data_IF_202520470061
#
_entry.id   IF_202520470061
#
_cell.length_a   1.000
_cell.length_b   1.000
_cell.length_c   1.000
_cell.angle_alpha   90.00
_cell.angle_beta   90.00
_cell.angle_gamma   90.00
#
_symmetry.space_group_name_H-M   'P 1'
#
loop_
_entity.id
_entity.type
_entity.pdbx_description
1 polymer ?
#
# COMPACT_ATOMS: atom_id res chain seq x y z
N UNK A 1 14.91 -19.09 0.83
CA UNK A 1 13.59 -18.20 2.04
C UNK A 1 13.47 -17.00 0.75
N UNK A 2 12.20 -17.01 0.65
CA UNK A 2 11.47 -16.10 -0.28
C UNK A 2 11.43 -15.07 0.51
N UNK A 3 11.35 -13.96 -0.63
CA UNK A 3 11.57 -12.66 0.15
C UNK A 3 10.42 -12.08 1.33
N UNK A 4 8.89 -12.64 1.04
CA UNK A 4 7.69 -12.70 2.24
C UNK A 4 8.63 -13.23 3.17
N UNK A 5 8.74 -13.85 3.56
CA UNK A 5 9.79 -14.79 4.20
C UNK A 5 10.56 -13.94 5.46
N UNK A 6 10.96 -13.07 4.75
CA UNK A 6 12.04 -11.61 5.64
C UNK A 6 11.25 -10.73 5.91
N UNK A 7 9.99 -10.45 5.06
CA UNK A 7 8.87 -9.24 5.61
C UNK A 7 8.55 -10.06 6.88
N UNK A 8 7.93 -11.75 6.49
CA UNK A 8 7.44 -12.02 7.83
C UNK A 8 8.17 -12.25 9.20
N UNK A 9 9.44 -12.33 9.02
CA UNK A 9 10.54 -12.32 10.09
C UNK A 9 10.66 -11.10 10.61
N UNK A 10 10.49 -10.29 9.94
CA UNK A 10 10.81 -8.77 10.37
C UNK A 10 9.81 -8.18 11.12
N UNK A 11 8.53 -8.13 10.66
CA UNK A 11 7.24 -8.43 11.38
C UNK A 11 7.07 -9.27 12.76
N UNK A 12 7.62 -10.54 13.15
CA UNK A 12 7.43 -10.79 14.23
C UNK A 12 8.70 -10.82 14.83
N UNK A 13 9.85 -10.26 14.83
CA UNK A 13 11.11 -9.86 15.84
C UNK A 13 10.11 -8.40 16.38
N UNK A 14 9.41 -7.34 15.97
CA UNK A 14 8.51 -6.41 16.07
C UNK A 14 7.40 -6.75 15.97
N UNK A 15 6.16 -6.97 17.25
CA UNK A 15 5.08 -7.72 16.50
C UNK A 15 4.00 -5.82 17.04
N UNK A 16 3.45 -5.56 15.99
CA UNK A 16 2.81 -4.54 15.69
C UNK A 16 0.90 -5.15 16.17
N UNK A 17 0.30 -4.13 16.89
CA UNK A 17 -1.49 -4.66 16.31
C UNK A 17 -2.57 -4.13 15.01
N UNK A 18 -2.60 -4.79 14.20
CA UNK A 18 -2.98 -4.64 13.34
C UNK A 18 -4.70 -4.80 13.24
N UNK A 19 -5.55 -3.38 12.94
CA UNK A 19 -6.69 -4.15 12.55
C UNK A 19 -7.47 -4.76 11.65
N UNK A 20 -8.04 -5.21 11.26
CA UNK A 20 -9.04 -5.90 10.42
C UNK A 20 -10.44 -5.80 10.52
N UNK A 21 -11.55 -4.85 9.92
CA UNK A 21 -12.24 -4.27 9.99
C UNK A 21 -13.52 -5.09 9.58
N UNK A 22 -13.15 -6.03 8.17
CA UNK A 22 -14.08 -6.28 7.39
C UNK A 22 -14.38 -8.05 7.85
N UNK A 23 -15.28 -7.73 8.51
CA UNK A 23 -15.67 -9.39 9.83
C UNK A 23 -16.90 -10.28 9.30
N UNK A 24 -16.99 -9.42 7.91
CA UNK A 24 -18.42 -10.27 6.58
C UNK A 24 -17.61 -10.90 6.28
N UNK A 25 -16.44 -10.83 5.56
CA UNK A 25 -15.83 -11.48 4.75
C UNK A 25 -14.89 -12.76 5.20
N UNK A 26 -15.07 -13.98 4.66
CA UNK A 26 -14.51 -14.98 5.15
C UNK A 26 -12.80 -15.25 5.19
N UNK A 27 -12.60 -14.49 4.08
CA UNK A 27 -10.88 -14.64 4.17
C UNK A 27 -10.27 -13.50 4.95
N UNK A 28 -11.31 -12.76 5.69
CA UNK A 28 -9.98 -12.20 6.52
C UNK A 28 -10.40 -12.95 8.30
N UNK A 29 -10.98 -14.21 8.47
CA UNK A 29 -11.39 -15.23 9.28
C UNK A 29 -9.92 -16.27 9.38
N UNK A 30 -9.93 -16.59 7.71
CA UNK A 30 -8.45 -17.45 7.06
C UNK A 30 -7.49 -16.90 7.21
N UNK A 31 -6.63 -15.47 7.17
CA UNK A 31 -5.93 -14.69 7.08
C UNK A 31 -5.32 -14.54 8.48
N UNK A 32 -6.40 -13.90 9.19
CA UNK A 32 -6.45 -14.67 11.03
C UNK A 32 -5.76 -14.87 11.48
N UNK A 33 -6.85 -16.30 11.72
CA UNK A 33 -5.97 -17.80 12.01
C UNK A 33 -4.55 -18.51 11.24
N UNK A 34 -4.30 -17.78 10.03
CA UNK A 34 -2.88 -18.51 9.66
C UNK A 34 -1.83 -16.96 10.89
N UNK A 35 -1.93 -15.10 10.22
CA UNK A 35 -1.08 -14.39 11.23
C UNK A 35 -1.08 -14.37 12.56
N UNK A 36 -1.76 -15.48 13.46
CA UNK A 36 -2.06 -15.54 14.32
C UNK A 36 -1.04 -16.98 15.11
N UNK A 37 -1.27 -18.08 13.86
CA UNK A 37 -0.87 -19.66 13.89
C UNK A 37 0.70 -19.17 13.64
N UNK A 38 1.17 -18.28 12.62
CA UNK A 38 2.69 -17.62 12.17
C UNK A 38 2.91 -17.17 13.34
N UNK A 39 2.44 -16.16 13.99
CA UNK A 39 3.00 -15.27 14.89
C UNK A 39 3.35 -13.86 14.61
N UNK A 40 2.77 -13.06 13.43
CA UNK A 40 3.31 -12.20 12.45
C UNK A 40 2.93 -11.00 13.35
N UNK A 41 1.59 -11.25 13.64
CA UNK A 41 1.17 -9.45 14.43
C UNK A 41 -0.01 -9.97 15.11
N UNK A 42 -0.12 -8.72 16.61
CA UNK A 42 -1.43 -8.48 17.16
C UNK A 42 -2.87 -8.11 15.99
N UNK A 43 -3.70 -9.01 16.48
CA UNK A 43 -4.84 -8.94 15.86
C UNK A 43 -6.21 -8.23 16.46
N UNK A 44 -6.73 -7.20 15.78
CA UNK A 44 -7.88 -6.66 16.07
C UNK A 44 -9.16 -7.03 15.12
N UNK A 45 -10.05 -7.67 15.82
CA UNK A 45 -11.25 -7.59 14.79
C UNK A 45 -12.32 -7.15 14.94
N UNK A 46 -13.11 -6.48 14.27
CA UNK A 46 -13.85 -5.29 14.87
C UNK A 46 -15.51 -6.22 14.28
N UNK A 47 -16.54 -6.39 15.41
CA UNK A 47 -17.34 -7.24 15.16
C UNK A 47 -18.32 -7.40 16.45
N UNK A 48 -19.13 -8.16 16.28
CA UNK A 48 -20.30 -8.88 18.17
C UNK A 48 -19.00 -10.13 17.82
N UNK A 49 -18.99 -10.43 19.64
CA UNK A 49 -18.77 -11.75 19.59
C UNK A 49 -19.50 -12.77 18.80
N UNK A 50 -20.57 -12.58 18.83
CA UNK A 50 -21.25 -13.45 18.45
C UNK A 50 -21.19 -13.54 16.61
N UNK A 51 -21.46 -12.54 15.61
CA UNK A 51 -20.73 -12.30 14.44
C UNK A 51 -19.07 -13.01 14.01
N UNK A 52 -18.21 -12.54 14.92
CA UNK A 52 -17.09 -13.47 14.71
C UNK A 52 -17.08 -14.73 15.13
N UNK A 53 -17.54 -15.07 16.09
CA UNK A 53 -17.46 -16.74 16.36
C UNK A 53 -18.06 -17.42 15.24
N UNK A 54 -19.18 -17.10 14.54
CA UNK A 54 -20.43 -17.74 13.22
C UNK A 54 -19.23 -17.15 12.22
N UNK A 55 -18.58 -16.11 11.71
CA UNK A 55 -17.87 -16.10 10.76
C UNK A 55 -16.28 -16.82 10.98
N UNK A 56 -15.50 -17.25 11.89
CA UNK A 56 -14.87 -18.01 12.36
C UNK A 56 -15.11 -19.64 12.42
N UNK A 57 -15.75 -20.24 12.01
CA UNK A 57 -16.47 -21.46 12.79
C UNK A 57 -15.38 -22.29 12.05
N UNK A 58 -14.64 -23.19 12.71
CA UNK A 58 -13.51 -23.99 12.00
C UNK A 58 -12.41 -23.22 12.08
N UNK A 59 -12.26 -22.16 12.22
CA UNK A 59 -11.30 -21.40 12.26
C UNK A 59 -10.24 -21.02 14.11
N UNK A 60 -9.41 -21.08 14.30
CA UNK A 60 -8.35 -20.68 15.78
C UNK A 60 -8.38 -19.14 15.45
N UNK A 61 -8.71 -18.69 15.96
CA UNK A 61 -8.95 -16.79 15.80
C UNK A 61 -8.88 -16.52 17.13
N UNK A 62 -8.41 -16.81 18.30
CA UNK A 62 -8.56 -17.25 19.93
C UNK A 62 -7.57 -16.18 20.51
N UNK A 63 -6.53 -15.90 20.22
CA UNK A 63 -5.44 -14.64 20.52
C UNK A 63 -5.81 -13.58 19.69
N UNK A 64 -6.94 -13.19 18.77
CA UNK A 64 -7.32 -11.99 18.42
C UNK A 64 -8.04 -11.03 19.76
N UNK A 65 -8.17 -9.89 19.63
CA UNK A 65 -8.65 -9.44 20.63
C UNK A 65 -10.27 -8.66 19.57
N UNK A 66 -11.54 -9.00 20.02
CA UNK A 66 -12.68 -8.81 19.78
C UNK A 66 -12.84 -7.39 19.81
N UNK A 67 -13.21 -6.60 19.34
CA UNK A 67 -14.19 -5.37 19.36
C UNK A 67 -15.25 -4.83 18.74
N UNK A 68 -16.49 -5.39 19.77
CA UNK A 68 -17.77 -4.79 19.16
C UNK A 68 -17.94 -3.12 19.83
N UNK A 69 -18.21 -2.60 18.87
CA UNK A 69 -18.63 -1.09 18.27
C UNK A 69 -19.34 -0.53 19.49
N UNK A 70 -20.71 -1.60 19.38
CA UNK A 70 -21.93 -1.40 20.47
C UNK A 70 -21.53 -1.04 21.83
N UNK A 71 -20.37 -2.29 22.56
CA UNK A 71 -20.01 -2.26 23.80
C UNK A 71 -18.89 -1.78 24.20
N UNK A 72 -18.17 -1.33 22.98
CA UNK A 72 -16.70 -0.95 23.50
C UNK A 72 -16.58 0.52 24.19
N UNK A 73 -16.11 0.87 25.00
CA UNK A 73 -15.92 1.38 25.66
C UNK A 73 -15.39 2.96 25.84
N UNK A 74 -14.61 3.07 24.75
CA UNK A 74 -13.64 3.71 23.75
C UNK A 74 -15.01 4.18 22.61
N UNK A 75 -16.15 3.81 22.47
CA UNK A 75 -16.66 4.07 21.27
C UNK A 75 -16.76 5.83 21.25
N UNK A 76 -17.15 6.29 22.61
CA UNK A 76 -17.55 7.43 22.64
C UNK A 76 -16.64 8.44 22.52
N UNK A 77 -15.18 8.03 22.97
CA UNK A 77 -14.09 8.50 22.57
C UNK A 77 -14.06 9.19 21.03
N UNK A 78 -14.08 7.99 20.33
CA UNK A 78 -13.67 7.96 19.11
C UNK A 78 -15.22 8.96 18.35
N UNK A 79 -15.92 8.79 18.47
CA UNK A 79 -17.09 9.45 18.52
C UNK A 79 -16.84 11.15 18.27
N UNK A 80 -16.14 11.68 19.90
CA UNK A 80 -16.07 12.98 20.30
C UNK A 80 -14.82 13.40 19.03
N UNK A 81 -13.91 12.16 19.19
CA UNK A 81 -12.68 12.71 18.41
C UNK A 81 -13.28 13.39 16.44
N UNK A 82 -14.20 11.98 16.25
CA UNK A 82 -14.45 12.59 14.86
C UNK A 82 -15.06 13.61 14.58
N UNK A 83 -15.71 14.23 15.69
CA UNK A 83 -16.45 15.72 15.94
C UNK A 83 -15.43 16.75 15.62
N UNK A 84 -14.58 16.49 16.68
CA UNK A 84 -13.67 17.22 16.57
C UNK A 84 -12.53 17.45 15.45
N UNK A 85 -12.42 16.40 14.63
CA UNK A 85 -11.49 16.78 13.17
C UNK A 85 -12.35 17.42 12.25
N UNK A 86 -14.45 16.86 11.92
CA UNK A 86 -14.99 16.97 11.02
C UNK A 86 -16.33 18.28 11.32
N UNK A 87 -16.05 19.02 12.73
CA UNK A 87 -16.86 19.64 12.52
C UNK A 87 -17.23 20.71 11.84
N UNK A 88 -15.50 21.11 11.07
CA UNK A 88 -15.96 22.59 9.74
C UNK A 88 -16.09 21.61 8.97
N UNK A 89 -16.63 20.64 8.83
CA UNK A 89 -17.10 19.96 7.50
C UNK A 89 -18.46 19.50 7.75
N UNK A 90 -19.50 19.85 8.53
CA UNK A 90 -20.80 19.49 9.73
C UNK A 90 -21.25 18.16 10.03
N UNK A 91 -20.13 17.55 10.36
CA UNK A 91 -19.99 16.07 11.54
C UNK A 91 -20.78 17.18 12.40
N UNK A 92 -21.73 16.30 13.18
CA UNK A 92 -22.24 16.53 14.50
C UNK A 92 -22.20 15.13 14.98
N UNK A 93 -22.57 15.02 16.21
CA UNK A 93 -22.33 14.12 17.17
C UNK A 93 -23.22 12.93 16.91
N UNK A 94 -24.59 13.01 16.08
CA UNK A 94 -25.18 12.28 16.04
C UNK A 94 -24.85 11.28 14.88
N UNK A 95 -24.27 11.96 13.48
CA UNK A 95 -23.42 11.66 12.39
C UNK A 95 -22.68 10.42 12.64
N UNK A 96 -21.77 11.58 13.52
CA UNK A 96 -20.13 11.12 13.84
C UNK A 96 -20.94 9.51 14.38
N UNK A 97 -22.15 9.46 15.40
CA UNK A 97 -22.08 7.98 15.93
C UNK A 97 -22.77 6.80 15.25
N UNK A 98 -23.74 8.03 14.21
CA UNK A 98 -23.76 7.07 13.01
C UNK A 98 -22.54 5.97 12.53
N UNK A 99 -22.07 6.60 11.91
CA UNK A 99 -21.00 6.48 10.61
C UNK A 99 -19.66 5.69 11.67
N UNK A 100 -19.48 5.90 13.17
CA UNK A 100 -18.97 4.95 13.89
C UNK A 100 -19.46 3.53 14.44
N UNK A 101 -20.71 3.35 14.12
CA UNK A 101 -20.86 2.45 14.51
C UNK A 101 -21.49 1.49 13.74
N UNK A 102 -21.87 1.81 11.94
CA UNK A 102 -21.97 1.39 11.19
C UNK A 102 -21.03 0.95 10.05
N UNK A 103 -19.91 1.80 9.91
CA UNK A 103 -18.97 1.74 9.31
C UNK A 103 -17.16 0.82 9.82
N UNK A 104 -17.00 0.10 9.90
CA UNK A 104 -16.34 -1.00 10.49
C UNK A 104 -14.65 0.04 10.03
N UNK A 105 -14.73 0.39 9.09
CA UNK A 105 -13.04 1.18 8.72
C UNK A 105 -13.15 2.64 9.30
N UNK A 106 -14.18 3.08 9.59
CA UNK A 106 -14.14 4.10 10.13
C UNK A 106 -13.91 4.05 11.65
N UNK A 107 -14.28 2.94 12.21
CA UNK A 107 -14.21 2.55 13.62
C UNK A 107 -12.84 2.30 13.64
N UNK A 108 -12.04 1.47 12.80
CA UNK A 108 -10.54 1.12 13.09
C UNK A 108 -9.26 2.17 12.69
N UNK A 109 -10.05 2.99 11.16
CA UNK A 109 -9.37 4.23 11.08
C UNK A 109 -9.33 4.87 12.73
N UNK A 110 -10.15 5.05 13.13
CA UNK A 110 -10.33 6.00 14.93
C UNK A 110 -9.58 5.41 15.64
N UNK A 111 -9.12 3.83 15.90
CA UNK A 111 -8.70 3.13 16.85
C UNK A 111 -6.96 3.19 16.52
N UNK A 112 -6.83 3.33 15.24
CA UNK A 112 -5.08 3.81 14.52
C UNK A 112 -4.61 5.41 14.92
N UNK A 113 -6.07 6.24 14.91
CA UNK A 113 -6.01 7.71 15.07
C UNK A 113 -5.80 8.20 16.57
N UNK A 114 -6.31 6.94 17.56
CA UNK A 114 -6.07 7.37 18.98
C UNK A 114 -5.07 6.55 19.63
N UNK A 115 -4.39 5.61 18.90
CA UNK A 115 -3.40 4.87 19.52
C UNK A 115 -3.63 3.33 20.24
N UNK A 116 -4.47 3.23 20.01
CA UNK A 116 -5.06 1.90 19.90
C UNK A 116 -4.46 0.82 19.33
N UNK A 117 -4.18 1.15 18.62
CA UNK A 117 -3.64 -0.20 17.04
C UNK A 117 -2.85 0.73 16.41
N UNK A 118 -1.66 -0.24 15.58
CA UNK A 118 -0.59 0.53 15.05
C UNK A 118 -0.89 0.73 13.40
N UNK A 119 -1.97 -0.34 12.82
CA UNK A 119 -1.99 0.09 11.81
C UNK A 119 -3.49 -0.93 11.19
N UNK A 120 -4.01 -0.69 10.13
CA UNK A 120 -4.70 -1.36 9.86
C UNK A 120 -4.92 -1.77 8.50
N UNK A 121 -5.53 -3.01 7.78
CA UNK A 121 -5.11 -4.05 6.80
C UNK A 121 -7.23 -3.63 6.21
N UNK A 122 -7.67 -3.27 5.09
CA UNK A 122 -8.80 -3.73 4.77
C UNK A 122 -9.08 -3.52 3.20
N UNK A 123 -10.49 -4.17 2.62
CA UNK A 123 -10.52 -3.76 1.08
C UNK A 123 -10.90 -5.02 0.64
N UNK A 124 -11.04 -6.19 1.60
CA UNK A 124 -11.34 -7.47 0.32
C UNK A 124 -12.52 -7.56 0.08
N UNK A 125 -13.64 -6.80 1.05
CA UNK A 125 -14.93 -6.69 0.58
C UNK A 125 -15.43 -5.26 -0.05
N UNK A 126 -14.58 -4.15 0.44
CA UNK A 126 -14.97 -3.24 0.03
C UNK A 126 -14.04 -2.16 -1.10
N UNK A 127 -14.50 -1.05 -1.54
CA UNK A 127 -14.01 -0.87 -2.88
C UNK A 127 -12.69 0.25 -1.90
N UNK A 128 -11.54 0.76 -2.65
CA UNK A 128 -10.11 1.73 -2.62
C UNK A 128 -11.20 2.73 -1.83
N UNK A 129 -11.93 3.52 -2.55
CA UNK A 129 -12.12 4.96 -2.42
C UNK A 129 -12.99 4.60 -0.58
N UNK A 130 -13.87 3.25 -0.30
CA UNK A 130 -14.43 3.35 0.84
C UNK A 130 -13.31 2.88 1.90
N UNK A 131 -12.22 2.50 1.63
CA UNK A 131 -10.90 2.05 2.63
C UNK A 131 -10.37 3.58 2.89
N UNK A 132 -10.08 4.09 1.63
CA UNK A 132 -9.13 5.60 1.98
C UNK A 132 -9.67 6.55 2.48
N UNK A 133 -10.99 6.60 2.38
CA UNK A 133 -11.74 7.89 2.66
C UNK A 133 -12.09 8.21 3.96
N UNK A 134 -11.89 7.53 4.69
CA UNK A 134 -11.75 7.51 6.41
C UNK A 134 -10.35 8.01 6.72
N UNK A 135 -9.47 7.33 5.80
CA UNK A 135 -7.87 7.35 6.02
C UNK A 135 -7.39 9.10 6.25
N UNK A 136 -8.03 9.25 4.68
CA UNK A 136 -7.78 10.78 4.41
C UNK A 136 -8.52 11.81 5.26
N UNK A 137 -9.66 11.48 5.96
CA UNK A 137 -10.57 12.58 6.29
C UNK A 137 -10.18 12.55 8.24
N UNK A 138 -9.24 11.33 8.37
CA UNK A 138 -9.52 11.19 9.97
C UNK A 138 -7.45 11.09 10.04
N UNK A 139 -6.68 10.63 9.31
CA UNK A 139 -5.18 10.56 9.61
C UNK A 139 -4.69 11.64 8.93
N UNK A 140 -5.05 11.78 7.72
CA UNK A 140 -4.29 13.12 6.34
C UNK A 140 -2.98 12.20 6.07
N UNK A 141 -2.56 13.19 5.39
CA UNK A 141 -0.85 12.99 4.94
C UNK A 141 -0.30 13.08 5.99
N UNK A 142 0.91 12.65 5.80
CA UNK A 142 2.21 12.57 6.48
C UNK A 142 2.35 13.85 6.12
N UNK A 143 3.43 15.04 7.33
CA UNK A 143 3.50 15.96 6.78
C UNK A 143 4.44 16.11 5.44
N UNK A 144 4.92 17.21 4.99
CA UNK A 144 5.11 17.34 3.51
C UNK A 144 5.24 16.75 2.47
N UNK A 145 4.01 15.52 2.54
CA UNK A 145 3.73 15.00 1.47
C UNK A 145 2.45 15.68 0.48
N UNK A 146 2.84 15.48 -0.43
CA UNK A 146 2.08 16.66 -1.38
C UNK A 146 0.91 15.43 -2.09
N UNK A 147 0.93 14.38 -2.16
CA UNK A 147 -0.12 13.13 -2.73
C UNK A 147 0.15 12.28 -1.90
N UNK A 148 -1.04 11.62 -1.67
CA UNK A 148 -1.38 10.06 -1.32
C UNK A 148 -1.26 9.02 -2.22
N UNK A 149 -0.34 8.47 -2.72
CA UNK A 149 -0.48 7.52 -3.54
C UNK A 149 -0.41 5.68 -3.12
N UNK A 150 -0.16 4.73 -4.21
CA UNK A 150 -0.54 3.50 -4.09
C UNK A 150 0.76 2.78 -5.00
N UNK A 151 1.34 1.96 -4.13
CA UNK A 151 2.25 1.04 -4.62
C UNK A 151 1.73 -0.53 -4.83
N UNK A 152 2.16 -1.51 -5.70
CA UNK A 152 2.46 -2.91 -5.43
C UNK A 152 4.10 -3.35 -5.18
N UNK A 153 3.84 -4.19 -3.97
CA UNK A 153 5.16 -5.19 -3.91
C UNK A 153 4.74 -6.41 -5.02
N UNK A 154 6.13 -6.28 -6.06
CA UNK A 154 5.88 -7.22 -6.76
C UNK A 154 6.76 -8.30 -6.66
N UNK A 155 6.77 -9.58 -6.45
CA UNK A 155 7.99 -10.59 -6.40
C UNK A 155 7.49 -11.67 -7.64
N UNK A 156 8.22 -11.80 -8.67
CA UNK A 156 8.30 -12.19 -9.67
C UNK A 156 9.79 -13.39 -9.79
N UNK A 157 8.71 -14.86 -9.62
CA UNK A 157 10.11 -16.18 -9.31
C UNK A 157 10.58 -16.47 -10.64
N UNK A 158 11.84 -16.93 -10.40
CA UNK A 158 12.62 -17.17 -11.54
C UNK A 158 12.70 -16.14 -12.13
N UNK A 159 12.98 -14.60 -11.67
CA UNK A 159 13.50 -13.55 -12.71
C UNK A 159 14.63 -12.80 -12.07
N UNK A 160 15.34 -12.60 -13.23
CA UNK A 160 17.02 -12.19 -13.09
C UNK A 160 16.90 -10.34 -12.69
N UNK A 161 15.97 -9.77 -13.45
CA UNK A 161 15.40 -8.52 -12.93
C UNK A 161 15.36 -7.98 -11.65
N UNK A 162 15.27 -6.68 -11.45
CA UNK A 162 15.39 -5.61 -10.14
C UNK A 162 16.34 -6.20 -9.33
N UNK A 163 15.80 -6.86 -7.74
CA UNK A 163 16.88 -7.33 -6.97
C UNK A 163 16.18 -8.90 -6.97
N UNK A 164 16.50 -9.70 -7.97
CA UNK A 164 16.10 -11.23 -7.87
C UNK A 164 15.05 -10.93 -8.07
N UNK A 165 13.78 -10.32 -9.03
CA UNK A 165 12.45 -10.25 -9.28
C UNK A 165 11.97 -9.30 -8.83
N UNK A 166 12.47 -8.63 -7.27
CA UNK A 166 11.94 -8.39 -5.93
C UNK A 166 11.45 -6.43 -6.88
N UNK A 167 10.09 -5.84 -7.30
CA UNK A 167 9.93 -4.79 -7.62
C UNK A 167 8.77 -3.66 -6.96
N UNK A 168 8.84 -2.74 -6.41
CA UNK A 168 7.76 -1.82 -6.40
C UNK A 168 7.34 -1.18 -7.87
N UNK A 169 6.26 -1.39 -7.70
CA UNK A 169 5.22 -0.95 -9.45
C UNK A 169 4.64 0.14 -8.74
N UNK A 170 4.22 1.67 -8.92
CA UNK A 170 4.13 2.97 -8.66
C UNK A 170 3.35 3.35 -9.68
N UNK A 171 2.20 4.40 -9.43
CA UNK A 171 1.15 3.84 -8.92
C UNK A 171 -0.07 3.25 -9.54
N UNK A 172 -0.19 2.10 -9.26
CA UNK A 172 -1.35 1.17 -9.88
C UNK A 172 -2.12 0.68 -9.37
N UNK A 173 -2.79 1.83 -9.04
CA UNK A 173 -4.62 1.42 -8.00
C UNK A 173 -5.07 2.81 -7.56
N UNK A 174 -4.66 4.27 -7.43
CA UNK A 174 -5.33 5.19 -6.96
C UNK A 174 -5.51 6.07 -7.87
N UNK A 175 -4.28 7.04 -8.17
CA UNK A 175 -4.00 7.59 -9.16
C UNK A 175 -4.35 7.36 -10.65
N UNK A 176 -5.21 8.27 -11.22
CA UNK A 176 -5.90 7.81 -12.67
C UNK A 176 -5.05 8.45 -13.38
N UNK A 177 -4.48 9.83 -13.69
CA UNK A 177 -3.98 10.53 -14.05
C UNK A 177 -2.85 11.34 -14.09
N UNK A 178 -2.16 11.19 -12.76
CA UNK A 178 -1.29 11.74 -12.30
C UNK A 178 -0.19 13.36 -13.30
N UNK A 179 -0.85 14.10 -12.84
CA UNK A 179 -0.08 15.43 -13.60
C UNK A 179 2.08 15.22 -13.21
N UNK A 180 2.74 15.93 -13.69
CA UNK A 180 4.13 15.82 -13.47
C UNK A 180 4.45 16.02 -11.84
N UNK A 181 4.48 17.21 -11.25
CA UNK A 181 4.33 17.33 -10.14
C UNK A 181 4.19 16.04 -8.94
N UNK A 182 2.90 15.28 -9.54
CA UNK A 182 2.20 14.12 -8.46
C UNK A 182 2.80 12.92 -9.10
N UNK A 183 3.26 12.89 -10.09
CA UNK A 183 4.03 11.20 -10.80
C UNK A 183 5.63 11.39 -10.16
N UNK A 184 6.35 12.73 -9.98
CA UNK A 184 7.52 13.08 -9.36
C UNK A 184 7.32 12.76 -7.50
N UNK A 185 6.03 13.02 -6.97
CA UNK A 185 6.16 12.61 -5.73
C UNK A 185 5.95 11.49 -5.56
N UNK A 186 5.05 11.02 -6.68
CA UNK A 186 4.55 9.24 -6.54
C UNK A 186 5.95 8.88 -6.62
N UNK A 187 7.16 8.71 -7.31
CA UNK A 187 8.42 8.50 -7.61
C UNK A 187 9.06 8.00 -6.24
N UNK A 188 9.58 9.29 -5.54
CA UNK A 188 9.80 9.98 -4.25
C UNK A 188 9.48 8.85 -3.49
N UNK A 189 7.54 8.99 -3.18
CA UNK A 189 7.15 7.46 -1.81
C UNK A 189 7.54 6.57 -2.29
N UNK A 190 7.25 5.55 -3.20
CA UNK A 190 7.58 4.76 -4.10
C UNK A 190 9.22 3.89 -3.58
N UNK A 191 10.29 5.36 -3.93
CA UNK A 191 11.40 4.78 -3.89
C UNK A 191 11.45 4.63 -2.09
N UNK A 192 11.51 5.68 -1.13
CA UNK A 192 11.28 5.40 0.44
C UNK A 192 10.82 4.26 0.94
N UNK A 193 9.36 3.49 0.22
CA UNK A 193 8.79 2.23 0.13
C UNK A 193 9.38 1.34 0.53
N UNK A 194 9.97 1.38 -1.30
CA UNK A 194 11.44 0.49 -1.78
C UNK A 194 12.20 -0.05 -0.86
N UNK A 195 13.17 0.85 -0.14
CA UNK A 195 14.13 0.95 1.31
C UNK A 195 13.92 0.59 1.97
N UNK A 196 12.41 1.40 2.77
CA UNK A 196 11.84 0.55 3.66
C UNK A 196 11.79 -0.88 4.00
N UNK A 197 11.05 -1.45 3.00
CA UNK A 197 10.74 -2.90 2.55
C UNK A 197 11.99 -3.78 2.64
N UNK A 198 12.73 -3.45 1.55
CA UNK A 198 13.97 -4.78 1.06
C UNK A 198 14.86 -3.93 1.51
N UNK A 199 15.29 -3.02 2.19
CA UNK A 199 16.77 -2.39 2.82
C UNK A 199 17.72 -2.35 1.58
N UNK A 200 17.42 -2.19 0.27
CA UNK A 200 18.48 -2.23 -0.87
C UNK A 200 17.99 -0.54 -1.08
N UNK A 201 18.76 -0.08 -2.17
CA UNK A 201 18.79 1.30 -2.66
C UNK A 201 17.51 1.25 -3.80
N UNK A 202 16.95 2.07 -3.70
CA UNK A 202 16.08 2.01 -5.04
C UNK A 202 16.73 2.67 -6.06
N UNK A 203 16.01 1.87 -7.15
CA UNK A 203 16.75 2.91 -8.78
C UNK A 203 15.21 2.76 -9.56
N UNK A 204 15.09 3.81 -9.75
CA UNK A 204 13.78 4.54 -10.04
C UNK A 204 13.60 4.63 -11.58
N UNK A 205 12.69 3.99 -12.19
CA UNK A 205 12.78 4.19 -13.45
C UNK A 205 11.07 4.78 -14.02
N UNK A 206 11.12 6.04 -14.33
CA UNK A 206 10.13 6.99 -14.66
C UNK A 206 9.12 5.92 -16.40
N UNK A 207 8.65 5.73 -16.45
CA UNK A 207 7.93 4.39 -17.39
C UNK A 207 7.87 5.74 -18.41
N UNK A 208 8.05 5.12 -19.93
CA UNK A 208 6.97 5.66 -20.78
C UNK A 208 6.90 4.54 -22.05
N UNK A 209 6.45 5.00 -23.22
CA UNK A 209 6.37 3.94 -24.79
C UNK A 209 7.81 4.79 -25.27
N UNK A 210 7.96 5.93 -24.82
CA UNK A 210 9.62 6.28 -25.00
C UNK A 210 11.15 6.10 -23.94
N UNK A 211 11.87 6.32 -24.76
CA UNK A 211 13.28 5.85 -24.74
C UNK A 211 14.46 7.09 -24.90
N UNK A 212 14.23 7.96 -23.51
CA UNK A 212 15.30 9.72 -24.06
C UNK A 212 14.90 10.39 -25.39
N UNK A 213 13.99 10.39 -26.04
CA UNK A 213 13.25 11.33 -26.97
C UNK A 213 13.13 10.43 -28.20
N UNK A 214 12.96 9.33 -27.81
CA UNK A 214 13.06 8.24 -29.29
C UNK A 214 11.16 8.44 -29.89
N UNK A 215 10.12 9.38 -28.64
CA UNK A 215 8.72 9.72 -29.35
C UNK A 215 8.69 10.86 -28.82
N UNK A 216 7.97 11.61 -30.00
CA UNK A 216 6.81 12.88 -29.16
C UNK A 216 5.44 12.57 -28.90
N UNK A 217 5.07 12.94 -27.72
CA UNK A 217 3.87 13.33 -27.20
C UNK A 217 3.41 13.67 -26.40
N UNK A 218 2.56 14.36 -26.18
CA UNK A 218 2.35 15.27 -24.44
C UNK A 218 2.11 14.04 -23.36
N UNK A 219 2.12 12.90 -23.84
CA UNK A 219 2.43 11.49 -22.28
C UNK A 219 3.77 11.79 -21.88
N UNK A 220 4.36 11.53 -23.06
CA UNK A 220 6.03 11.18 -23.04
C UNK A 220 6.41 13.33 -22.31
N UNK A 221 6.41 13.74 -22.82
CA UNK A 221 6.31 15.26 -22.27
C UNK A 221 6.27 15.40 -20.95
N UNK A 222 4.97 15.08 -20.70
CA UNK A 222 4.60 14.37 -19.19
C UNK A 222 5.47 14.15 -17.95
N UNK A 223 6.24 13.07 -18.16
CA UNK A 223 6.96 12.00 -18.10
C UNK A 223 8.58 12.58 -17.89
N UNK A 224 9.13 13.22 -19.11
CA UNK A 224 10.13 13.76 -18.92
C UNK A 224 9.91 15.11 -18.33
N UNK A 225 9.34 15.77 -17.84
CA UNK A 225 8.74 17.00 -16.76
C UNK A 225 9.19 16.39 -15.34
N UNK A 226 8.07 15.38 -14.96
CA UNK A 226 8.04 14.62 -13.81
C UNK A 226 9.59 14.53 -13.66
N UNK A 227 10.08 13.54 -14.27
CA UNK A 227 11.94 13.51 -13.99
C UNK A 227 12.64 14.39 -13.46
N UNK A 228 12.36 15.70 -14.35
CA UNK A 228 13.20 16.82 -13.63
C UNK A 228 12.71 17.21 -12.90
N UNK A 229 11.90 17.27 -12.21
CA UNK A 229 11.39 18.14 -11.06
C UNK A 229 11.98 16.68 -9.89
N UNK A 230 11.42 15.36 -9.87
CA UNK A 230 11.65 14.36 -9.12
C UNK A 230 13.39 14.80 -8.71
N UNK A 231 14.29 14.84 -10.03
CA UNK A 231 15.71 14.55 -9.71
C UNK A 231 16.05 16.06 -9.37
N UNK A 232 15.75 17.15 -9.50
CA UNK A 232 15.52 18.56 -8.90
C UNK A 232 15.17 18.88 -7.32
N UNK A 233 14.13 17.60 -6.53
CA UNK A 233 13.50 17.65 -5.51
C UNK A 233 14.89 16.57 -4.71
N UNK A 234 15.65 15.50 -5.29
CA UNK A 234 16.09 14.81 -4.94
C UNK A 234 17.27 14.42 -5.73
N UNK A 235 18.30 15.15 -6.02
CA UNK A 235 19.37 14.97 -6.79
C UNK A 235 20.62 13.84 -6.21
N UNK A 236 20.36 13.10 -4.68
CA UNK A 236 21.00 11.81 -4.58
C UNK A 236 20.16 10.47 -4.79
N UNK A 237 18.81 10.69 -5.39
CA UNK A 237 18.08 9.39 -5.70
C UNK A 237 18.64 8.90 -6.93
N UNK A 238 18.78 7.84 -6.99
CA UNK A 238 19.28 6.93 -8.30
C UNK A 238 17.98 6.36 -8.83
N UNK A 239 17.31 7.80 -9.88
CA UNK A 239 15.99 8.27 -10.65
C UNK A 239 16.56 8.31 -12.11
N UNK A 240 15.79 8.08 -13.16
CA UNK A 240 16.11 8.56 -14.61
C UNK A 240 14.97 8.07 -15.45
N UNK A 241 14.59 8.60 -16.55
CA UNK A 241 13.56 8.31 -17.20
C UNK A 241 13.41 9.89 -18.82
N UNK A 242 13.00 9.59 -19.60
CA UNK A 242 11.83 8.63 -19.80
C UNK A 242 12.14 7.30 -20.49
N UNK A 243 12.00 6.06 -20.16
CA UNK A 243 12.38 5.05 -20.21
C UNK A 243 11.14 4.00 -20.71
N UNK A 244 11.35 3.40 -21.66
CA UNK A 244 10.50 1.97 -21.98
C UNK A 244 10.90 1.04 -20.81
N UNK A 245 9.90 0.33 -20.74
CA UNK A 245 10.17 -0.85 -19.32
C UNK A 245 11.40 -1.84 -19.89
N UNK A 246 11.71 -2.05 -21.24
CA UNK A 246 12.58 -3.29 -22.03
C UNK A 246 13.83 -2.59 -21.05
N UNK A 247 14.53 -1.07 -21.39
CA UNK A 247 15.18 0.09 -21.20
C UNK A 247 15.88 -0.13 -19.75
N UNK A 248 14.48 0.40 -18.84
CA UNK A 248 14.54 0.39 -17.40
C UNK A 248 15.21 -0.95 -17.23
N UNK A 249 14.57 -1.90 -17.55
CA UNK A 249 14.96 -3.66 -16.40
C UNK A 249 16.01 -4.45 -17.23
N UNK A 250 16.37 -4.40 -18.32
CA UNK A 250 17.37 -5.17 -19.15
C UNK A 250 18.48 -4.63 -19.74
N UNK A 251 19.27 -5.62 -18.84
CA UNK A 251 20.61 -4.29 -19.22
C UNK A 251 21.04 -4.46 -20.64
N UNK A 252 21.44 -5.03 -21.85
CA UNK A 252 21.53 -5.23 -22.95
C UNK A 252 21.11 -3.70 -23.75
N UNK A 253 19.32 -3.79 -23.55
CA UNK A 253 18.58 -2.71 -24.39
C UNK A 253 18.64 -1.05 -23.45
N UNK A 254 19.16 -1.31 -21.85
CA UNK A 254 19.66 -0.19 -21.09
C UNK A 254 20.79 0.74 -21.56
N UNK A 255 21.61 -0.61 -21.95
CA UNK A 255 22.96 0.15 -21.96
C UNK A 255 23.58 0.72 -23.70
N UNK A 256 22.16 0.04 -24.79
CA UNK A 256 21.73 0.82 -26.13
C UNK A 256 20.75 1.77 -26.29
N UNK A 257 20.00 1.98 -25.28
CA UNK A 257 18.67 3.28 -25.59
C UNK A 257 19.25 4.50 -24.33
N UNK A 258 20.26 4.30 -23.63
CA UNK A 258 20.06 4.66 -22.24
C UNK A 258 21.86 4.65 -21.50
N UNK A 259 23.25 4.51 -22.88
CA UNK A 259 24.05 4.41 -22.27
C UNK A 259 24.31 5.29 -21.08
N UNK A 260 24.23 6.32 -20.88
CA UNK A 260 24.73 7.52 -19.80
C UNK A 260 23.75 6.81 -18.05
N UNK A 261 22.89 6.02 -18.21
CA UNK A 261 22.04 5.96 -17.46
C UNK A 261 22.49 4.92 -16.08
N UNK A 262 22.17 6.00 -14.95
CA UNK A 262 22.71 5.05 -13.78
C UNK A 262 21.38 4.04 -13.19
N UNK A 263 20.76 4.10 -13.74
CA UNK A 263 19.29 3.39 -13.81
C UNK A 263 18.96 2.35 -15.19
N UNK A 264 19.15 2.47 -15.84
CA UNK A 264 18.70 2.20 -17.64
C UNK A 264 19.30 0.00 -17.48
N UNK A 265 18.46 -0.41 -17.33
CA UNK A 265 19.16 -2.46 -17.15
C UNK A 265 19.01 -2.60 -16.13
N UNK A 266 18.75 -1.77 -14.95
CA UNK A 266 18.60 -2.15 -13.75
C UNK A 266 18.13 -1.84 -12.73
N UNK A 267 16.52 -1.42 -13.31
CA UNK A 267 15.40 -0.70 -12.22
C UNK A 267 14.90 -1.35 -10.97
N UNK A 268 14.70 -1.06 -10.47
CA UNK A 268 13.72 -2.56 -8.77
C UNK A 268 12.71 -1.43 -8.64
N UNK A 269 12.48 -0.07 -9.05
CA UNK A 269 11.26 0.96 -8.71
C UNK A 269 10.69 1.09 -9.93
N UNK A 270 9.21 1.20 -10.85
CA UNK A 270 8.88 1.49 -11.91
C UNK A 270 7.47 2.14 -11.46
N UNK A 271 7.32 2.90 -12.08
CA UNK A 271 6.69 4.47 -11.97
C UNK A 271 6.02 4.43 -13.21
N UNK A 272 4.51 4.10 -12.95
CA UNK A 272 4.03 3.71 -14.19
C UNK A 272 3.03 5.48 -14.65
N UNK A 273 3.15 5.93 -16.00
CA UNK A 273 2.59 6.76 -16.38
C UNK A 273 1.55 7.34 -15.90
N UNK A 274 0.43 6.70 -15.63
CA UNK A 274 -1.16 6.53 -15.78
C UNK A 274 -1.37 5.19 -14.94
N UNK A 275 -2.72 5.16 -14.02
CA UNK A 275 -3.34 3.92 -13.54
C UNK A 275 -3.96 2.71 -14.40
N UNK A 276 -3.82 3.28 -15.81
CA UNK A 276 -3.99 2.05 -17.33
C UNK A 276 -3.02 1.20 -17.34
N UNK A 277 -1.67 2.02 -17.42
CA UNK A 277 -0.73 1.21 -17.92
C UNK A 277 -0.49 0.69 -16.57
N UNK A 278 -0.36 1.28 -15.19
CA UNK A 278 -0.01 0.47 -13.92
C UNK A 278 -0.89 -0.63 -13.72
N UNK A 279 -1.95 -0.42 -13.57
CA UNK A 279 -3.15 -1.51 -13.21
C UNK A 279 -2.91 -2.78 -14.53
N UNK A 280 -2.84 -2.66 -15.51
CA UNK A 280 -2.70 -3.63 -16.73
C UNK A 280 -1.37 -4.13 -16.79
N UNK A 281 -0.37 -3.15 -16.07
CA UNK A 281 0.81 -3.96 -16.39
C UNK A 281 1.05 -5.33 -15.18
N UNK A 282 1.07 -4.71 -13.82
CA UNK A 282 1.09 -5.69 -12.70
C UNK A 282 -0.35 -6.62 -12.67
N UNK A 283 -0.91 -6.59 -13.13
CA UNK A 283 -1.97 -8.31 -13.54
C UNK A 283 -1.52 -8.57 -14.62
N UNK A 284 -1.02 -8.18 -15.82
CA UNK A 284 -0.40 -9.08 -16.53
C UNK A 284 1.04 -10.10 -15.74
N UNK A 285 1.69 -9.31 -15.27
CA UNK A 285 2.88 -9.84 -14.19
C UNK A 285 2.46 -10.89 -13.51
N UNK A 286 1.18 -10.78 -12.74
CA UNK A 286 0.50 -11.50 -11.82
C UNK A 286 0.12 -12.59 -12.50
N UNK A 287 -0.83 -12.49 -13.57
CA UNK A 287 -1.49 -13.42 -14.14
C UNK A 287 -0.74 -14.50 -14.93
N UNK A 288 0.55 -13.74 -15.41
CA UNK A 288 1.17 -14.86 -16.72
C UNK A 288 2.67 -14.59 -16.32
N UNK A 289 3.21 -14.34 -15.18
CA UNK A 289 4.29 -14.57 -14.63
C UNK A 289 4.05 -15.32 -13.48
N UNK A 290 2.97 -15.50 -13.08
CA UNK A 290 2.61 -16.52 -11.81
C UNK A 290 3.37 -15.21 -10.33
N UNK A 291 3.56 -14.05 -10.31
CA UNK A 291 3.95 -12.97 -9.69
C UNK A 291 3.02 -13.25 -8.62
N UNK A 292 3.92 -13.05 -7.23
CA UNK A 292 2.84 -12.33 -5.61
C UNK A 292 2.69 -10.85 -6.32
N UNK A 293 1.83 -10.71 -5.78
CA UNK A 293 1.70 -8.93 -5.81
C UNK A 293 0.58 -8.32 -4.56
N UNK A 294 1.49 -7.99 -3.65
CA UNK A 294 1.25 -7.01 -2.44
C UNK A 294 0.62 -5.80 -2.43
N UNK A 295 -0.53 -5.50 -2.08
CA UNK A 295 -1.27 -4.27 -2.31
C UNK A 295 -2.58 -4.45 -2.94
N UNK A 296 -3.10 -2.75 -3.38
CA UNK A 296 -2.83 -1.66 -3.09
C UNK A 296 -1.86 -1.24 -2.13
N UNK A 297 -0.75 -1.33 -1.77
CA UNK A 297 -0.18 -0.65 -0.71
C UNK A 297 -0.20 0.94 -0.50
N UNK A 298 -0.58 1.46 0.54
CA UNK A 298 -0.99 2.83 0.73
C UNK A 298 0.95 3.56 0.86
N UNK A 299 0.64 4.91 0.43
CA UNK A 299 2.10 5.60 0.88
C UNK A 299 1.84 6.92 0.85
N UNK A 300 2.07 7.73 1.82
CA UNK A 300 1.79 9.34 1.90
C UNK A 300 1.04 9.76 3.01
N UNK A 301 0.29 8.32 3.54
CA UNK A 301 -1.19 8.46 4.91
C UNK A 301 0.13 8.47 6.29
N UNK A 302 -0.68 9.40 6.90
CA UNK A 302 0.31 9.94 8.15
C UNK A 302 0.31 8.56 9.38
N UNK A 303 -0.39 7.39 8.68
CA UNK A 303 -0.10 5.84 9.54
C UNK A 303 -0.25 4.88 8.39
N UNK A 304 0.25 3.60 8.63
CA UNK A 304 0.29 2.34 8.16
C UNK A 304 -1.49 2.29 8.00
N UNK A 305 -2.32 2.33 6.78
CA UNK A 305 -2.98 1.98 6.72
C UNK A 305 -3.77 1.17 4.98
N UNK A 306 -3.31 0.02 4.72
CA UNK A 306 -3.46 -0.65 3.74
C UNK A 306 -5.12 -1.08 2.84
N UNK A 307 -4.79 -1.18 1.84
CA UNK A 307 -6.06 -1.15 0.96
C UNK A 307 -5.95 -2.65 0.28
N UNK A 308 -6.98 -3.33 -0.18
CA UNK A 308 -6.73 -5.23 -0.63
C UNK A 308 -7.48 -4.51 -2.09
N UNK A 309 -6.76 -5.87 -3.01
CA UNK A 309 -7.77 -5.59 -3.99
C UNK A 309 -9.24 -6.79 -3.68
N UNK A 310 -10.51 -6.88 -3.44
CA UNK A 310 -11.34 -7.24 -3.90
C UNK A 310 -11.17 -8.68 -4.46
N UNK A 311 -10.18 -9.08 -5.24
CA UNK A 311 -10.21 -10.33 -6.13
C UNK A 311 -8.41 -10.69 -5.18
N UNK A 312 -8.37 -10.27 -3.69
CA UNK A 312 -7.03 -11.15 -2.76
C UNK A 312 -7.72 -12.63 -2.36
N UNK A 313 -6.91 -13.14 -2.24
CA UNK A 313 -6.80 -14.41 -1.41
C UNK A 313 -6.56 -14.16 0.27
N UNK A 314 -6.65 -15.44 1.43
CA UNK A 314 -6.55 -15.00 2.27
C UNK A 314 -4.77 -14.84 2.45
N UNK A 315 -4.18 -15.75 1.66
CA UNK A 315 -2.91 -15.37 1.30
C UNK A 315 -2.21 -13.96 1.27
N UNK A 316 -2.71 -13.64 0.43
CA UNK A 316 -2.36 -12.14 -0.03
C UNK A 316 -2.55 -11.38 1.56
N UNK A 317 -4.01 -11.25 2.22
CA UNK A 317 -4.06 -10.66 3.19
C UNK A 317 -3.19 -10.62 4.06
N UNK A 318 -2.64 -11.64 4.45
CA UNK A 318 -1.08 -12.82 5.32
C UNK A 318 -0.37 -11.43 4.83
N UNK A 319 -0.01 -11.53 3.78
CA UNK A 319 1.47 -11.06 3.08
C UNK A 319 0.90 -9.41 3.20
N UNK A 320 0.13 -8.41 2.99
CA UNK A 320 -0.62 -7.09 3.19
C UNK A 320 -0.20 -6.48 4.66
N UNK A 321 -0.80 -7.75 5.71
CA UNK A 321 -0.28 -7.42 7.26
C UNK A 321 0.88 -7.42 7.69
N UNK A 322 1.71 -8.44 7.10
CA UNK A 322 3.52 -8.64 7.32
C UNK A 322 3.98 -7.31 6.83
N UNK A 323 3.36 -6.87 5.79
CA UNK A 323 4.09 -5.60 5.49
C UNK A 323 3.65 -4.27 6.13
N UNK A 324 2.33 -4.43 6.39
CA UNK A 324 1.89 -3.20 7.16
C UNK A 324 2.21 -3.31 8.68
N UNK A 325 2.67 -4.56 9.38
CA UNK A 325 3.48 -4.54 10.67
C UNK A 325 4.71 -3.94 10.22
N UNK A 326 5.19 -4.05 9.52
CA UNK A 326 7.06 -3.74 9.38
C UNK A 326 7.10 -2.41 8.85
N UNK A 327 5.89 -1.66 8.21
CA UNK A 327 5.47 -0.47 8.11
C UNK A 327 5.85 0.56 9.78
N UNK A 328 4.54 -0.38 10.35
CA UNK A 328 4.39 0.54 11.67
C UNK A 328 6.11 0.55 12.38
N UNK A 329 6.88 -0.35 11.93
CA UNK A 329 8.29 -0.46 13.17
C UNK A 329 8.53 0.91 13.03
N UNK A 330 8.71 1.57 11.85
CA UNK A 330 9.91 2.55 11.30
C UNK A 330 8.87 4.17 11.47
N UNK A 331 8.14 4.24 12.03
CA UNK A 331 7.51 5.70 12.48
C UNK A 331 7.31 6.31 13.41
#
# INVERSE_FOLDING_TARGET
>A
MGFIDTIKARAKADKKTIVLPESEDRRTYEAAAQILKEDLANLIIIGSEEAVKKGSEGLDVSKATIVDPEKNEKTQAYVDKLVELRAKKGMTPEKARETILNDYTYYGVMMVKMGDADGMVSGACHSTANTLRPCLQILKTKPGTKLVSAFFLMVVPDCEYGDDGVFVFGDCGLNQNPNPEELAAIAESSAESYRMLTGNEPRVAMLSHSSKGSAKHADVDKVVEATRIAKEANPDLALDGELQLDAAIVPSVGASKAPDSKVAGKANVLIFPDLDAGNIGYKLVQRLAKAEAYGPMTQGIAAPVNDLSRGCSAEDIVGVVAITAVQCQVQ
#
